data_IF_445663355630
#
_entry.id   IF_445663355630
#
_cell.length_a   1.000
_cell.length_b   1.000
_cell.length_c   1.000
_cell.angle_alpha   90.00
_cell.angle_beta   90.00
_cell.angle_gamma   90.00
#
_symmetry.space_group_name_H-M   'P 1'
#
loop_
_entity.id
_entity.type
_entity.pdbx_description
1 polymer ?
#
# COMPACT_ATOMS: atom_id res chain seq x y z
N UNK A 1 16.05 -0.53 -1.93
CA UNK A 1 15.38 0.59 -2.76
C UNK A 1 16.73 1.06 -2.74
N UNK A 2 17.63 0.80 -3.59
CA UNK A 2 18.96 1.93 -3.80
C UNK A 2 18.74 2.60 -4.86
N UNK A 3 18.25 4.10 -4.44
CA UNK A 3 18.18 5.00 -5.69
C UNK A 3 17.53 4.31 -7.07
N UNK A 4 16.59 3.81 -6.83
CA UNK A 4 15.52 3.14 -7.73
C UNK A 4 14.71 3.88 -8.42
N UNK A 5 14.77 4.49 -9.52
CA UNK A 5 14.18 5.48 -10.76
C UNK A 5 12.22 5.38 -10.76
N UNK A 6 12.16 3.98 -10.14
CA UNK A 6 10.62 3.48 -10.45
C UNK A 6 9.73 3.91 -9.59
N UNK A 7 10.30 4.55 -8.03
CA UNK A 7 9.73 5.16 -7.03
C UNK A 7 9.94 6.35 -6.00
N UNK A 8 9.14 7.21 -6.09
CA UNK A 8 9.22 8.24 -5.16
C UNK A 8 9.12 8.12 -3.94
N UNK A 9 9.93 8.75 -3.25
CA UNK A 9 10.12 9.17 -1.46
C UNK A 9 8.77 9.96 -1.20
N UNK A 10 7.96 9.23 -0.48
CA UNK A 10 6.93 10.30 -0.06
C UNK A 10 6.76 10.41 1.73
N UNK A 11 6.31 11.24 2.40
CA UNK A 11 6.04 11.74 3.55
C UNK A 11 4.80 11.31 3.99
N UNK A 12 3.93 11.21 2.78
CA UNK A 12 2.16 10.53 3.05
C UNK A 12 2.24 9.24 4.26
N UNK A 13 1.61 9.59 5.55
CA UNK A 13 1.26 7.96 6.11
C UNK A 13 0.89 7.00 5.24
N UNK A 14 1.21 6.15 5.22
CA UNK A 14 1.27 4.82 4.96
C UNK A 14 0.43 4.01 6.04
N UNK A 15 -0.48 3.39 6.40
CA UNK A 15 -0.89 2.33 7.24
C UNK A 15 -1.45 1.20 6.39
N UNK A 16 -1.67 -0.02 7.05
CA UNK A 16 -2.19 -0.99 6.49
C UNK A 16 -3.59 -1.31 6.03
N UNK A 17 -3.91 -1.24 4.38
CA UNK A 17 -4.99 -1.03 4.32
C UNK A 17 -4.95 0.52 3.16
N UNK A 18 -3.91 1.29 3.29
CA UNK A 18 -3.95 2.11 2.53
C UNK A 18 -2.81 2.31 1.21
N UNK A 19 -2.15 1.04 0.94
CA UNK A 19 -1.37 0.76 0.47
C UNK A 19 -2.03 0.35 -1.16
N UNK A 20 -1.60 0.53 -2.25
CA UNK A 20 -2.55 0.28 -3.81
C UNK A 20 -3.21 1.50 -3.60
N UNK A 21 -3.44 2.74 -3.18
CA UNK A 21 -4.34 3.96 -3.36
C UNK A 21 -3.36 4.74 -4.17
N UNK A 22 -3.98 5.98 -4.61
CA UNK A 22 -3.02 6.16 -5.49
C UNK A 22 -2.69 8.27 -4.57
N UNK A 23 -1.99 8.50 -4.95
CA UNK A 23 -1.00 9.39 -4.69
C UNK A 23 -0.97 10.48 -5.70
N UNK A 24 -2.07 12.50 -5.51
CA UNK A 24 -2.85 13.08 -6.19
C UNK A 24 -1.80 14.37 -6.26
N UNK A 25 -1.48 15.06 -7.30
CA UNK A 25 -1.62 16.21 -6.71
C UNK A 25 -2.51 17.32 -6.82
N UNK A 26 -2.59 18.54 -6.59
CA UNK A 26 -3.66 19.22 -6.20
C UNK A 26 -4.49 20.08 -7.12
N UNK A 27 -4.10 19.35 -8.62
CA UNK A 27 -5.07 19.45 -9.54
C UNK A 27 -5.72 17.62 -10.31
N UNK A 28 -5.36 16.99 -9.62
CA UNK A 28 -6.18 15.28 -9.24
C UNK A 28 -5.67 14.78 -10.59
N UNK A 29 -4.21 14.81 -10.58
CA UNK A 29 -3.00 14.08 -11.55
C UNK A 29 -2.79 13.09 -10.74
N UNK A 30 -2.66 11.54 -11.10
CA UNK A 30 -1.71 10.72 -10.42
C UNK A 30 -0.20 11.00 -10.80
N UNK A 31 0.44 11.12 -9.49
CA UNK A 31 1.67 11.26 -9.47
C UNK A 31 2.63 9.86 -9.25
N UNK A 32 1.50 8.79 -8.25
CA UNK A 32 2.25 7.79 -7.81
C UNK A 32 0.99 6.60 -7.69
N UNK A 33 1.23 5.35 -7.55
CA UNK A 33 0.98 4.34 -6.48
C UNK A 33 1.39 3.90 -5.06
N UNK A 34 0.52 4.43 -4.11
CA UNK A 34 1.59 3.68 -3.13
C UNK A 34 1.80 2.39 -2.67
N UNK A 35 2.67 1.96 -2.50
CA UNK A 35 3.03 0.41 -2.28
C UNK A 35 3.06 -0.50 -0.67
N UNK A 36 4.04 -0.08 -0.14
CA UNK A 36 4.14 -0.71 1.48
C UNK A 36 5.53 0.28 1.72
N UNK A 37 4.90 0.30 3.70
CA UNK A 37 6.29 0.95 3.71
C UNK A 37 7.83 0.50 4.17
N UNK A 38 8.80 0.50 4.01
CA UNK A 38 9.95 0.17 4.24
C UNK A 38 9.82 -0.96 5.59
N UNK A 39 9.48 -2.47 5.28
CA UNK A 39 9.38 -3.30 6.30
C UNK A 39 10.43 -3.59 7.57
N UNK A 40 10.40 -4.42 8.22
CA UNK A 40 10.93 -4.83 9.95
C UNK A 40 12.36 -4.34 9.59
N UNK A 41 12.93 -5.04 8.51
CA UNK A 41 14.31 -5.39 7.93
C UNK A 41 14.85 -3.74 8.67
N UNK A 42 14.63 -2.62 7.52
CA UNK A 42 15.55 -1.81 8.32
C UNK A 42 15.65 -1.40 10.22
N UNK A 43 14.46 -1.34 10.38
CA UNK A 43 14.69 -0.91 11.72
C UNK A 43 15.14 -2.55 13.00
N UNK A 44 15.11 -3.76 12.07
CA UNK A 44 15.75 -4.62 12.36
C UNK A 44 17.31 -4.65 12.07
N UNK A 45 18.12 -4.61 11.03
CA UNK A 45 19.02 -3.73 10.94
C UNK A 45 19.94 -2.41 11.75
N UNK A 46 19.03 -1.31 11.69
CA UNK A 46 19.59 -0.23 12.70
C UNK A 46 19.34 0.04 13.85
N UNK A 47 18.37 -0.23 14.68
CA UNK A 47 17.67 -0.32 15.64
C UNK A 47 16.45 0.95 15.73
N UNK A 48 16.52 1.64 14.12
CA UNK A 48 16.01 2.88 14.04
C UNK A 48 14.98 2.45 13.22
N UNK A 49 13.07 3.08 13.46
CA UNK A 49 12.53 3.24 13.06
C UNK A 49 11.99 4.46 12.63
N UNK A 50 11.96 4.25 10.86
CA UNK A 50 12.00 5.39 10.01
C UNK A 50 10.83 6.08 10.29
N UNK A 51 10.88 7.11 10.55
CA UNK A 51 9.62 8.22 10.50
C UNK A 51 9.25 9.11 8.97
N UNK A 52 7.82 9.14 8.67
CA UNK A 52 7.67 10.15 7.52
C UNK A 52 8.41 9.34 6.15
N UNK A 53 9.29 8.08 6.03
CA UNK A 53 9.47 7.95 5.12
C UNK A 53 9.28 6.60 4.37
N UNK A 54 7.86 6.88 3.34
CA UNK A 54 7.71 5.97 2.69
C UNK A 54 7.72 5.99 1.18
N UNK A 55 7.14 4.66 0.55
CA UNK A 55 7.60 4.70 -1.16
C UNK A 55 6.50 4.43 -2.00
N UNK A 56 6.08 5.03 -3.29
CA UNK A 56 5.12 5.07 -4.10
C UNK A 56 5.84 4.35 -5.56
N UNK A 57 5.08 3.54 -6.02
CA UNK A 57 5.18 3.80 -7.87
C UNK A 57 5.39 4.68 -8.70
N UNK A 58 5.88 5.32 -9.11
CA UNK A 58 6.03 6.40 -10.13
C UNK A 58 4.94 6.20 -11.14
N UNK A 59 3.91 7.32 -11.49
CA UNK A 59 2.93 7.26 -12.41
C UNK A 59 3.90 6.72 -13.48
N UNK A 60 4.60 6.82 -14.19
CA UNK A 60 5.43 6.48 -15.79
C UNK A 60 5.43 4.99 -15.47
N UNK A 61 5.92 4.26 -14.31
CA UNK A 61 6.21 3.04 -14.48
C UNK A 61 4.43 2.05 -14.81
N UNK A 62 3.36 3.00 -13.80
CA UNK A 62 1.94 2.52 -14.26
C UNK A 62 1.80 2.66 -15.68
N UNK A 63 2.11 3.74 -16.69
CA UNK A 63 1.83 4.12 -17.54
C UNK A 63 2.54 3.54 -18.67
N UNK A 64 3.79 2.68 -18.46
CA UNK A 64 3.83 1.74 -19.33
C UNK A 64 3.16 0.41 -19.03
N UNK A 65 2.53 0.29 -17.51
CA UNK A 65 2.15 -0.97 -17.49
C UNK A 65 0.80 -1.20 -18.31
N UNK A 66 -0.31 0.20 -18.23
CA UNK A 66 -0.94 -0.04 -19.33
C UNK A 66 -0.96 -0.17 -20.27
N UNK A 67 0.11 0.96 -21.02
CA UNK A 67 0.50 0.89 -22.46
C UNK A 67 1.13 -0.77 -22.47
N UNK A 68 1.40 -1.43 -22.08
CA UNK A 68 1.90 -3.03 -21.82
C UNK A 68 0.64 -3.66 -22.31
N UNK A 69 -0.45 -3.56 -21.91
CA UNK A 69 -2.04 -3.93 -21.67
C UNK A 69 -2.93 -3.75 -22.51
N UNK A 70 -2.48 -2.66 -23.55
CA UNK A 70 -3.50 -1.64 -24.30
C UNK A 70 -4.50 -1.20 -23.76
N UNK A 71 -4.46 -0.61 -22.34
CA UNK A 71 -5.16 -0.18 -21.46
C UNK A 71 -4.94 1.53 -21.60
N UNK A 72 -6.17 2.19 -22.21
CA UNK A 72 -6.40 3.28 -22.63
C UNK A 72 -6.43 4.14 -21.14
N UNK A 73 -5.37 5.47 -21.22
CA UNK A 73 -5.51 6.27 -19.98
C UNK A 73 -5.45 7.79 -20.52
N UNK A 74 -5.94 8.75 -20.04
CA UNK A 74 -5.68 10.05 -19.92
C UNK A 74 -3.79 10.79 -19.34
N UNK A 75 -3.10 11.30 -19.71
CA UNK A 75 -2.57 12.00 -19.32
C UNK A 75 -2.89 14.00 -18.83
N UNK A 76 -2.33 14.22 -17.79
CA UNK A 76 -2.66 15.69 -17.65
C UNK A 76 -2.17 16.75 -18.76
N UNK A 77 -2.92 17.54 -19.07
CA UNK A 77 -2.28 18.54 -20.14
C UNK A 77 -0.88 19.08 -19.21
N UNK A 78 -0.24 19.53 -19.95
CA UNK A 78 1.08 20.05 -18.96
C UNK A 78 0.84 22.26 -18.54
N UNK A 79 -0.37 22.59 -19.30
CA UNK A 79 -0.61 23.82 -19.68
C UNK A 79 -2.27 24.49 -18.86
N UNK A 80 -3.13 23.54 -18.64
CA UNK A 80 -3.89 23.83 -17.72
C UNK A 80 -4.01 24.88 -16.26
N UNK A 81 -4.26 25.88 -17.00
CA UNK A 81 -4.73 26.98 -15.80
C UNK A 81 -6.02 27.20 -14.79
N UNK A 82 -6.17 25.47 -14.44
CA UNK A 82 -6.63 25.16 -13.45
C UNK A 82 -6.59 25.56 -12.13
N UNK A 83 -7.25 26.38 -11.32
CA UNK A 83 -6.84 26.57 -10.16
C UNK A 83 -6.99 25.09 -9.10
N UNK A 84 -6.24 25.12 -8.35
CA UNK A 84 -5.55 24.15 -7.66
C UNK A 84 -7.85 23.73 -6.88
N UNK A 85 -7.32 22.13 -6.88
CA UNK A 85 -8.76 21.68 -6.02
C UNK A 85 -8.35 21.78 -4.83
N UNK A 86 -9.32 22.11 -3.78
CA UNK A 86 -9.32 21.45 -2.12
C UNK A 86 -8.40 20.37 -2.04
N UNK A 87 -8.33 19.86 -0.70
CA UNK A 87 -8.42 18.23 -0.02
C UNK A 87 -9.51 17.68 -0.18
N UNK A 88 -10.71 18.28 -0.53
CA UNK A 88 -12.02 17.76 0.07
C UNK A 88 -12.45 17.63 -1.33
N UNK A 89 -12.58 18.22 -2.42
CA UNK A 89 -13.11 18.46 -3.66
C UNK A 89 -11.86 17.34 -4.18
N UNK A 90 -10.57 17.20 -4.11
CA UNK A 90 -10.10 15.82 -4.55
C UNK A 90 -10.28 14.77 -4.38
N UNK A 91 -10.58 14.78 -2.89
CA UNK A 91 -11.21 13.01 -1.98
C UNK A 91 -12.69 12.54 -3.05
N UNK A 92 -12.88 13.83 -3.08
CA UNK A 92 -14.43 13.48 -3.35
C UNK A 92 -14.74 12.65 -5.37
N UNK A 93 -13.25 13.65 -5.82
CA UNK A 93 -13.17 12.90 -7.45
C UNK A 93 -12.08 11.84 -7.28
N UNK A 94 -11.67 11.47 -6.01
CA UNK A 94 -10.80 10.05 -6.39
C UNK A 94 -11.32 9.08 -5.71
N UNK A 95 -12.28 8.99 -5.02
CA UNK A 95 -12.68 7.84 -4.08
C UNK A 95 -13.90 6.89 -4.57
N UNK A 96 -14.11 7.28 -5.82
CA UNK A 96 -15.34 6.67 -6.96
C UNK A 96 -14.08 5.58 -7.55
N UNK A 97 -13.29 6.31 -7.95
CA UNK A 97 -12.17 5.17 -8.67
C UNK A 97 -11.16 4.50 -7.88
N UNK A 98 -11.75 4.31 -7.06
CA UNK A 98 -10.87 3.57 -5.80
C UNK A 98 -11.52 2.08 -5.08
N UNK A 99 -11.02 0.97 -5.80
CA UNK A 99 -12.05 0.17 -5.19
C UNK A 99 -10.85 -0.99 -4.29
N UNK A 100 -11.51 -1.47 -3.20
CA UNK A 100 -11.17 -2.76 -2.28
C UNK A 100 -10.71 -4.31 -3.41
N UNK A 101 -9.60 -4.65 -3.23
CA UNK A 101 -9.27 -5.85 -4.03
C UNK A 101 -9.50 -7.08 -2.76
N UNK A 102 -10.09 -7.79 -2.67
CA UNK A 102 -10.18 -9.10 -1.40
C UNK A 102 -9.48 -10.58 -2.49
N UNK A 103 -8.18 -10.80 -1.56
CA UNK A 103 -7.87 -12.00 -2.12
C UNK A 103 -8.63 -13.43 -1.04
N UNK A 104 -9.41 -14.07 -2.13
CA UNK A 104 -10.39 -15.13 -0.87
C UNK A 104 -9.40 -16.32 -1.52
N UNK A 105 -8.78 -16.96 -0.83
CA UNK A 105 -8.05 -18.28 -0.43
C UNK A 105 -8.96 -19.10 -0.66
N UNK A 106 -8.89 -20.41 -0.81
CA UNK A 106 -9.31 -21.75 -0.84
C UNK A 106 -9.59 -22.11 0.70
N UNK A 107 -10.82 -22.28 0.93
CA UNK A 107 -10.78 -23.01 2.59
C UNK A 107 -10.35 -23.96 3.39
N UNK A 108 -9.35 -23.63 4.34
CA UNK A 108 -7.99 -25.04 4.67
C UNK A 108 -9.25 -25.49 5.01
N UNK A 109 -8.76 -26.66 4.73
CA UNK A 109 -9.31 -27.97 4.99
C UNK A 109 -9.71 -28.45 6.78
N UNK A 110 -10.11 -28.01 7.10
CA UNK A 110 -10.31 -28.20 9.08
C UNK A 110 -9.61 -28.89 9.09
N UNK A 111 -8.66 -28.21 10.06
CA UNK A 111 -7.60 -28.88 10.88
C UNK A 111 -8.81 -29.24 12.02
N UNK A 112 -8.79 -31.16 12.16
CA UNK A 112 -9.24 -31.41 13.13
C UNK A 112 -8.50 -31.02 14.40
N UNK A 113 -9.60 -30.37 15.83
CA UNK A 113 -9.19 -30.18 16.87
C UNK A 113 -8.64 -31.45 17.67
N UNK A 114 -6.97 -30.60 17.88
CA UNK A 114 -6.40 -31.83 18.39
C UNK A 114 -6.66 -31.19 20.06
N UNK A 115 -7.86 -32.05 20.82
CA UNK A 115 -8.05 -31.25 22.04
C UNK A 115 -6.24 -31.88 22.72
N UNK A 116 -6.41 -31.05 23.66
CA UNK A 116 -5.14 -30.71 25.00
C UNK A 116 -5.80 -31.43 25.93
N UNK A 117 -6.08 -32.79 25.91
CA UNK A 117 -6.02 -33.18 27.11
C UNK A 117 -4.35 -33.17 27.91
N UNK A 118 -3.90 -32.48 28.94
CA UNK A 118 -3.42 -32.33 29.75
C UNK A 118 -2.95 -32.94 30.84
N UNK A 119 -1.95 -34.18 31.48
CA UNK A 119 -1.59 -35.60 32.07
C UNK A 119 -1.68 -34.25 33.46
N UNK A 120 -2.12 -34.29 34.43
CA UNK A 120 -2.03 -34.09 35.71
C UNK A 120 -1.36 -35.00 36.41
N UNK A 121 -0.05 -34.71 36.63
CA UNK A 121 0.99 -35.62 37.68
C UNK A 121 0.86 -34.76 39.01
N UNK A 122 0.04 -35.67 39.98
CA UNK A 122 0.13 -35.21 41.24
C UNK A 122 1.30 -36.16 42.10
N UNK A 123 2.18 -35.99 42.18
CA UNK A 123 3.28 -36.54 43.37
C UNK A 123 3.18 -36.22 44.18
N UNK A 124 3.01 -36.66 45.32
CA UNK A 124 3.33 -36.70 46.90
C UNK A 124 4.75 -37.19 47.43
N UNK A 125 4.52 -36.62 48.16
CA UNK A 125 5.63 -37.29 49.30
C UNK A 125 6.54 -36.13 50.11
N UNK A 126 6.91 -36.27 51.19
CA UNK A 126 6.74 -36.94 52.24
C UNK A 126 6.63 -35.78 53.30
#
# INVERSE_FOLDING_TARGET
MENDTRYLQVSTPLQPGNSGGPILDQWGSIVGVSTAVLGTKFTDATGIAPQNVNFAVRSNVVELFLQSRDIQYDTADPGHDDKPLSTADLSDKAVPAVVKILCHGAPAPATATESLDKPTVSSTMP
#
